data_IF_444496038654
#
_entry.id   IF_444496038654
#
_cell.length_a   1.000
_cell.length_b   1.000
_cell.length_c   1.000
_cell.angle_alpha   90.00
_cell.angle_beta   90.00
_cell.angle_gamma   90.00
#
_symmetry.space_group_name_H-M   'P 1'
#
loop_
_entity.id
_entity.type
_entity.pdbx_description
1 polymer ?
#
# COMPACT_ATOMS: atom_id res chain seq x y z
N UNK A 1 24.00 -5.86 -20.87
CA UNK A 1 22.55 -5.67 -20.89
C UNK A 1 22.44 -6.37 -22.49
N UNK A 2 21.48 -6.48 -23.07
CA UNK A 2 21.41 -6.80 -24.16
C UNK A 2 21.27 -5.21 -25.23
N UNK A 3 21.69 -5.40 -26.42
CA UNK A 3 21.50 -4.06 -27.47
C UNK A 3 19.96 -3.28 -27.27
N UNK A 4 18.95 -4.19 -27.07
CA UNK A 4 17.26 -3.74 -26.98
C UNK A 4 16.82 -3.11 -25.60
N UNK A 5 17.48 -3.84 -24.64
CA UNK A 5 17.53 -3.03 -23.37
C UNK A 5 18.55 -1.78 -23.12
N UNK A 6 19.49 -1.17 -24.28
CA UNK A 6 19.97 -0.52 -23.69
C UNK A 6 19.37 0.87 -24.68
N UNK A 7 19.23 0.27 -25.81
CA UNK A 7 17.98 1.60 -26.53
C UNK A 7 16.70 1.68 -25.58
N UNK A 8 16.45 1.05 -25.01
CA UNK A 8 15.29 1.71 -24.05
C UNK A 8 15.82 2.51 -23.08
N UNK A 9 17.09 2.17 -22.52
CA UNK A 9 17.37 2.91 -21.40
C UNK A 9 18.03 4.44 -21.77
N UNK A 10 18.32 4.61 -23.12
CA UNK A 10 18.99 5.59 -24.02
C UNK A 10 17.46 6.32 -23.91
N UNK A 11 16.35 6.18 -24.37
CA UNK A 11 15.23 6.72 -24.62
C UNK A 11 14.55 6.85 -23.07
N UNK A 12 14.59 6.59 -22.48
CA UNK A 12 14.26 6.71 -20.77
C UNK A 12 14.92 8.03 -20.27
N UNK A 13 16.72 7.32 -20.61
CA UNK A 13 17.39 8.61 -19.66
C UNK A 13 17.38 10.19 -20.67
N UNK A 14 16.51 10.15 -21.98
CA UNK A 14 16.38 11.32 -22.63
C UNK A 14 14.74 11.91 -22.42
N UNK A 15 13.70 10.99 -22.34
CA UNK A 15 12.81 11.97 -21.96
C UNK A 15 11.88 11.56 -21.15
N UNK A 16 12.14 10.55 -20.23
CA UNK A 16 12.05 10.96 -18.56
C UNK A 16 12.92 10.95 -17.57
N UNK A 17 12.40 11.82 -16.99
CA UNK A 17 12.69 12.52 -15.09
C UNK A 17 13.82 11.52 -14.43
N UNK A 18 14.71 11.78 -14.24
CA UNK A 18 15.96 10.49 -13.05
C UNK A 18 15.38 10.53 -12.17
N UNK A 19 14.33 9.36 -11.88
CA UNK A 19 13.86 9.82 -10.28
C UNK A 19 13.44 8.37 -10.32
N UNK A 20 14.08 7.02 -11.38
CA UNK A 20 14.24 5.84 -11.20
C UNK A 20 15.16 5.55 -12.12
N UNK A 21 15.75 4.08 -11.93
CA UNK A 21 16.96 4.09 -11.81
C UNK A 21 16.27 2.03 -12.17
N UNK A 22 15.90 1.93 -13.86
CA UNK A 22 15.21 0.79 -13.40
C UNK A 22 16.70 0.41 -14.59
N UNK A 23 16.46 -1.59 -14.31
CA UNK A 23 17.70 -2.12 -14.78
C UNK A 23 17.00 -3.12 -15.58
N UNK A 24 15.39 -3.07 -15.56
CA UNK A 24 15.31 -4.33 -16.84
C UNK A 24 13.86 -3.84 -18.04
N UNK A 25 13.74 -4.00 -19.01
CA UNK A 25 12.78 -3.52 -20.16
C UNK A 25 11.93 -5.03 -20.21
N UNK A 26 10.63 -5.01 -19.17
CA UNK A 26 9.61 -5.68 -19.01
C UNK A 26 8.96 -5.49 -20.07
N UNK A 27 8.11 -6.56 -21.03
CA UNK A 27 6.97 -6.52 -22.15
C UNK A 27 6.36 -7.31 -21.83
N UNK A 28 6.45 -8.44 -20.90
CA UNK A 28 4.97 -9.31 -20.91
C UNK A 28 5.12 -9.98 -19.85
N UNK A 29 3.64 -10.17 -19.17
CA UNK A 29 4.06 -11.22 -17.80
C UNK A 29 2.66 -11.95 -17.59
N UNK A 30 2.59 -13.43 -16.91
CA UNK A 30 1.35 -13.82 -16.48
C UNK A 30 1.81 -14.92 -14.86
N UNK A 31 1.16 -14.51 -14.53
CA UNK A 31 1.22 -14.91 -13.34
C UNK A 31 2.68 -14.35 -12.19
N UNK A 32 3.18 -14.99 -11.70
CA UNK A 32 4.85 -14.53 -10.92
C UNK A 32 5.69 -14.41 -12.21
N UNK A 33 5.52 -14.63 -13.57
CA UNK A 33 6.51 -14.52 -14.43
C UNK A 33 6.74 -13.75 -15.46
N UNK A 34 7.31 -12.71 -15.68
CA UNK A 34 7.69 -12.16 -16.63
C UNK A 34 8.67 -12.02 -17.86
N UNK A 35 8.75 -11.47 -18.76
CA UNK A 35 9.35 -11.76 -19.74
C UNK A 35 10.15 -10.28 -19.96
N UNK A 36 11.52 -9.95 -20.48
CA UNK A 36 12.36 -8.93 -20.63
C UNK A 36 12.31 -9.10 -22.06
N UNK A 37 12.27 -7.73 -22.57
CA UNK A 37 12.70 -7.58 -23.87
C UNK A 37 13.72 -8.45 -24.80
N UNK A 38 14.87 -8.38 -24.52
CA UNK A 38 15.87 -9.78 -24.42
C UNK A 38 15.43 -11.09 -24.51
N UNK A 39 13.98 -11.40 -24.25
CA UNK A 39 13.37 -12.57 -23.94
C UNK A 39 13.97 -12.90 -23.33
N UNK A 40 14.49 -12.65 -21.91
CA UNK A 40 14.85 -12.97 -20.15
C UNK A 40 13.44 -13.40 -20.07
N UNK A 41 13.65 -14.52 -18.74
CA UNK A 41 12.54 -14.87 -17.87
C UNK A 41 13.21 -14.44 -16.43
N UNK A 42 11.88 -14.31 -16.22
CA UNK A 42 12.20 -13.66 -14.87
C UNK A 42 11.32 -14.42 -13.67
N UNK A 43 11.46 -14.22 -12.57
CA UNK A 43 10.00 -14.62 -11.52
C UNK A 43 10.17 -13.49 -10.76
N UNK A 44 9.06 -12.34 -10.81
CA UNK A 44 8.86 -11.41 -10.30
C UNK A 44 8.39 -11.75 -8.56
N UNK A 45 9.02 -11.36 -7.94
CA UNK A 45 9.16 -11.12 -6.62
C UNK A 45 8.54 -9.40 -5.63
N UNK A 46 8.40 -8.66 -6.76
CA UNK A 46 8.04 -7.42 -6.16
C UNK A 46 6.47 -7.55 -6.22
N UNK A 47 5.66 -8.35 -7.47
CA UNK A 47 4.44 -7.85 -7.91
C UNK A 47 4.01 -6.71 -8.00
N UNK A 48 4.85 -5.96 -8.45
CA UNK A 48 4.69 -4.08 -8.98
C UNK A 48 4.98 -3.41 -7.83
N UNK A 49 5.86 -3.71 -6.35
CA UNK A 49 5.66 -3.32 -5.20
C UNK A 49 4.32 -3.64 -4.57
N UNK A 50 3.89 -4.76 -4.67
CA UNK A 50 2.58 -5.49 -4.22
C UNK A 50 0.97 -4.69 -4.58
N UNK A 51 1.05 -4.39 -6.12
CA UNK A 51 0.10 -4.14 -6.80
C UNK A 51 -0.56 -5.41 -7.79
N UNK A 52 -0.14 -6.72 -7.86
CA UNK A 52 -0.45 -7.44 -8.63
C UNK A 52 -1.30 -8.66 -7.26
N UNK A 53 -2.18 -8.59 -6.54
CA UNK A 53 -2.17 -9.77 -5.84
C UNK A 53 -3.07 -10.55 -6.29
N UNK A 54 -3.15 -11.19 -7.71
CA UNK A 54 -3.41 -12.23 -8.01
C UNK A 54 -2.36 -12.71 -9.29
N UNK A 55 -1.50 -11.61 -9.39
CA UNK A 55 0.13 -11.76 -10.38
C UNK A 55 -0.74 -10.99 -11.89
N UNK A 56 0.49 -11.50 -12.75
CA UNK A 56 0.16 -10.45 -13.93
C UNK A 56 -0.75 -11.22 -14.99
N UNK A 57 -1.46 -10.28 -15.39
CA UNK A 57 -2.35 -10.64 -16.44
C UNK A 57 -3.57 -11.63 -15.83
N UNK A 58 -3.90 -11.76 -14.80
CA UNK A 58 -5.04 -12.64 -14.34
C UNK A 58 -6.12 -12.63 -15.22
N UNK A 59 -6.91 -13.78 -15.91
CA UNK A 59 -7.45 -13.84 -16.83
C UNK A 59 -8.67 -13.23 -16.21
N UNK A 60 -9.27 -13.38 -15.61
CA UNK A 60 -10.37 -12.77 -14.73
C UNK A 60 -11.19 -11.26 -14.84
N UNK A 61 -9.56 -10.78 -13.92
CA UNK A 61 -9.28 -9.32 -13.85
C UNK A 61 -9.04 -8.55 -15.27
N UNK A 62 -8.09 -9.44 -16.42
CA UNK A 62 -8.20 -8.90 -18.05
C UNK A 62 -9.31 -9.11 -18.41
N UNK A 63 -9.89 -9.96 -18.42
CA UNK A 63 -11.13 -10.30 -19.35
C UNK A 63 -13.14 -8.76 -18.28
N UNK A 64 -12.42 -8.14 -17.25
CA UNK A 64 -13.28 -7.31 -16.91
C UNK A 64 -12.63 -6.34 -16.83
N UNK A 65 -11.53 -6.02 -17.03
CA UNK A 65 -10.84 -4.44 -17.83
C UNK A 65 -11.61 -4.42 -19.64
N UNK A 66 -10.83 -5.64 -19.80
CA UNK A 66 -11.66 -5.79 -21.84
C UNK A 66 -12.97 -4.85 -22.04
N UNK A 67 -13.87 -5.66 -20.64
CA UNK A 67 -15.46 -6.34 -21.25
C UNK A 67 -16.30 -4.48 -20.52
N UNK A 68 -14.92 -4.19 -19.62
CA UNK A 68 -15.84 -2.67 -19.33
C UNK A 68 -15.20 -1.97 -20.01
N UNK A 69 -13.95 -1.39 -20.61
CA UNK A 69 -13.36 -0.66 -21.51
C UNK A 69 -14.47 -0.49 -22.96
N UNK A 70 -15.04 -1.66 -23.35
CA UNK A 70 -15.62 -1.85 -24.55
C UNK A 70 -17.18 -1.45 -24.16
N UNK A 71 -17.03 -1.11 -23.15
CA UNK A 71 -18.98 -0.35 -22.63
C UNK A 71 -18.60 1.43 -21.85
N UNK A 72 -18.02 1.38 -21.30
CA UNK A 72 -17.78 2.83 -20.60
C UNK A 72 -16.44 2.87 -20.14
N UNK A 73 -15.51 3.15 -20.21
CA UNK A 73 -14.21 3.93 -19.79
C UNK A 73 -14.20 4.43 -18.25
N UNK A 74 -15.50 5.38 -18.59
CA UNK A 74 -15.59 7.11 -17.61
C UNK A 74 -16.83 7.32 -17.85
N UNK A 75 -16.87 7.73 -16.46
CA UNK A 75 -18.43 8.81 -16.31
C UNK A 75 -18.41 9.50 -15.47
N UNK A 76 -17.14 9.99 -14.79
CA UNK A 76 -17.12 10.36 -13.27
C UNK A 76 -17.79 10.45 -12.70
N UNK A 77 -17.81 11.23 -11.34
CA UNK A 77 -18.76 11.79 -10.46
C UNK A 77 -20.19 12.22 -9.98
N UNK A 78 -20.17 12.93 -11.70
CA UNK A 78 -21.58 13.55 -11.58
C UNK A 78 -22.78 12.57 -11.98
N UNK A 79 -22.46 11.30 -12.15
CA UNK A 79 -23.25 10.24 -13.08
C UNK A 79 -23.43 9.19 -11.70
N UNK A 80 -24.21 8.29 -11.39
CA UNK A 80 -23.91 6.92 -10.72
C UNK A 80 -23.24 5.71 -11.79
N UNK A 81 -22.11 5.08 -11.01
CA UNK A 81 -21.58 4.21 -11.81
C UNK A 81 -21.99 3.05 -10.92
N UNK A 82 -22.08 1.90 -11.69
CA UNK A 82 -22.30 1.03 -11.14
C UNK A 82 -21.37 -0.30 -10.29
N UNK A 83 -20.49 -0.33 -10.75
CA UNK A 83 -19.60 -0.92 -10.47
C UNK A 83 -18.90 -0.19 -9.49
N UNK A 84 -18.77 0.61 -9.37
CA UNK A 84 -18.19 1.67 -8.05
C UNK A 84 -19.36 1.35 -6.86
N UNK A 85 -20.49 1.64 -7.09
CA UNK A 85 -21.89 0.88 -6.05
C UNK A 85 -21.12 -0.10 -5.53
N UNK A 86 -21.48 -1.38 -6.55
CA UNK A 86 -21.03 -2.47 -6.14
C UNK A 86 -19.45 -2.52 -5.61
N UNK A 87 -18.56 -2.15 -5.89
CA UNK A 87 -17.49 -2.33 -5.00
C UNK A 87 -17.65 -1.98 -3.91
N UNK A 88 -17.95 -0.88 -3.29
CA UNK A 88 -18.20 -0.03 -2.49
C UNK A 88 -19.04 -0.70 -1.73
N UNK A 89 -20.47 -1.69 -1.79
CA UNK A 89 -20.39 -2.54 -1.02
C UNK A 89 -20.19 -3.12 -0.78
N UNK A 90 -19.21 -3.75 -1.63
CA UNK A 90 -18.52 -5.76 -1.04
C UNK A 90 -17.35 -4.95 -0.17
N UNK A 91 -16.86 -4.16 -0.19
CA UNK A 91 -15.87 -3.39 0.63
C UNK A 91 -16.20 -3.16 1.75
N UNK A 92 -17.73 -2.66 2.17
CA UNK A 92 -18.16 -2.51 3.22
C UNK A 92 -18.26 -3.59 4.14
N UNK A 93 -18.71 -4.80 3.46
CA UNK A 93 -18.95 -5.80 3.69
C UNK A 93 -18.14 -6.43 4.09
N UNK A 94 -16.81 -6.41 3.68
CA UNK A 94 -15.71 -6.97 4.28
C UNK A 94 -14.62 -6.13 5.39
N UNK A 95 -15.04 -4.78 5.39
CA UNK A 95 -14.53 -4.47 6.73
C UNK A 95 -15.41 -4.15 7.81
N UNK A 96 -16.81 -4.86 7.90
CA UNK A 96 -18.16 -4.83 8.78
C UNK A 96 -17.90 -3.27 8.95
N UNK A 97 -18.80 -2.79 8.07
CA UNK A 97 -19.29 -1.55 8.10
C UNK A 97 -18.26 -0.31 7.33
N UNK A 98 -18.30 0.91 7.20
CA UNK A 98 -17.83 1.92 6.76
C UNK A 98 -18.45 2.44 5.02
N UNK A 99 -18.28 3.46 4.84
CA UNK A 99 -18.43 4.01 3.47
C UNK A 99 -17.16 4.49 2.88
N UNK A 100 -17.02 4.37 1.10
CA UNK A 100 -15.88 4.03 0.56
C UNK A 100 -16.20 6.01 -0.15
N UNK A 101 -14.89 6.09 -0.07
CA UNK A 101 -14.25 7.53 -1.02
C UNK A 101 -13.15 6.82 -1.79
N UNK A 102 -13.32 6.76 -2.89
CA UNK A 102 -12.36 6.08 -4.27
C UNK A 102 -11.82 7.43 -4.90
N UNK A 103 -10.49 7.45 -4.83
CA UNK A 103 -9.41 7.97 -5.48
C UNK A 103 -8.52 7.48 -6.84
N UNK A 104 -7.15 7.87 -6.96
CA UNK A 104 -6.80 7.04 -8.04
C UNK A 104 -5.42 6.62 -7.16
N UNK A 105 -4.30 7.15 -6.56
CA UNK A 105 -3.51 6.89 -6.09
C UNK A 105 -3.39 6.28 -4.50
N UNK A 106 -2.54 5.59 -3.43
CA UNK A 106 -2.38 5.55 -2.05
C UNK A 106 -2.52 7.09 -1.58
N UNK A 107 -1.37 7.74 -2.51
CA UNK A 107 -0.99 9.07 -1.24
C UNK A 107 -2.34 10.32 -1.45
N UNK A 108 -3.50 10.43 -2.38
CA UNK A 108 -4.50 10.57 -2.97
C UNK A 108 -5.41 10.28 -1.53
N UNK A 109 -5.34 8.83 -1.08
CA UNK A 109 -6.38 7.93 -0.42
C UNK A 109 -5.71 8.77 0.76
N UNK A 110 -4.91 8.23 1.37
CA UNK A 110 -4.20 8.89 2.47
C UNK A 110 -3.90 10.56 2.81
N UNK A 111 -4.31 11.38 2.01
CA UNK A 111 -4.93 12.70 1.86
C UNK A 111 -6.24 13.07 2.05
N UNK A 112 -7.28 12.41 1.39
CA UNK A 112 -8.28 12.45 1.81
C UNK A 112 -8.45 12.04 3.31
N UNK A 113 -7.95 10.53 3.76
CA UNK A 113 -8.22 10.14 5.51
C UNK A 113 -7.71 11.17 5.92
N UNK A 114 -6.23 12.27 6.13
CA UNK A 114 -6.12 13.25 6.78
C UNK A 114 -6.91 14.27 6.77
N UNK A 115 -7.70 14.70 5.66
CA UNK A 115 -8.83 15.22 5.50
C UNK A 115 -9.81 15.46 5.99
N UNK A 116 -10.37 14.29 6.38
CA UNK A 116 -11.31 14.13 7.27
C UNK A 116 -11.10 13.74 8.39
N UNK A 117 -9.80 12.96 8.80
CA UNK A 117 -9.46 13.59 10.42
C UNK A 117 -9.07 15.15 10.71
N UNK A 118 -8.73 15.74 10.04
CA UNK A 118 -8.49 17.13 10.60
C UNK A 118 -10.28 18.13 10.25
N UNK A 119 -11.20 17.61 9.60
CA UNK A 119 -12.43 17.97 9.49
C UNK A 119 -13.64 17.03 10.97
N UNK A 120 -13.30 15.82 11.29
CA UNK A 120 -13.58 15.89 12.44
C UNK A 120 -13.07 16.01 14.15
N UNK A 121 -11.92 16.79 13.79
CA UNK A 121 -11.22 17.48 15.45
C UNK A 121 -11.37 18.85 14.93
N UNK A 122 -11.53 19.59 13.78
CA UNK A 122 -11.70 20.91 13.55
C UNK A 122 -12.49 21.61 14.53
N UNK A 123 -13.65 21.56 14.91
CA UNK A 123 -14.42 22.56 16.45
C UNK A 123 -13.52 22.47 17.74
N UNK A 124 -12.72 21.22 17.83
CA UNK A 124 -11.89 21.30 18.99
C UNK A 124 -10.69 21.53 18.78
N UNK A 125 -10.38 22.54 17.79
CA UNK A 125 -8.99 22.79 17.24
C UNK A 125 -7.99 21.65 17.32
N UNK A 126 -8.15 20.29 16.96
CA UNK A 126 -7.33 19.37 16.38
C UNK A 126 -7.08 19.09 14.63
N UNK A 127 -6.13 19.39 14.83
CA UNK A 127 -5.72 18.89 13.23
C UNK A 127 -4.52 17.98 12.97
N UNK A 128 -3.58 17.86 13.95
CA UNK A 128 -1.81 16.78 13.82
C UNK A 128 -2.45 15.37 14.38
N UNK A 129 -1.61 14.93 13.31
CA UNK A 129 -1.81 13.63 12.89
C UNK A 129 0.04 13.33 13.08
N UNK A 130 -0.31 12.00 14.46
CA UNK A 130 0.92 11.18 14.45
C UNK A 130 1.00 10.05 13.53
N UNK A 131 2.48 10.24 12.96
CA UNK A 131 2.97 8.75 11.85
C UNK A 131 4.09 8.74 12.90
N UNK A 132 5.04 7.94 12.38
CA UNK A 132 5.85 7.05 12.67
C UNK A 132 7.23 7.08 11.45
N UNK A 133 8.39 7.20 12.12
CA UNK A 133 9.30 6.78 11.88
C UNK A 133 10.05 5.70 10.87
N UNK A 134 10.56 6.21 9.73
CA UNK A 134 10.23 5.23 8.39
C UNK A 134 9.44 4.95 7.66
N UNK A 135 8.08 5.50 8.35
CA UNK A 135 6.84 5.11 7.78
C UNK A 135 6.92 5.96 6.24
N UNK A 136 5.70 5.06 5.57
CA UNK A 136 5.73 5.43 3.85
C UNK A 136 4.07 5.60 3.49
N UNK A 137 3.86 6.93 3.93
CA UNK A 137 2.40 7.22 3.69
C UNK A 137 1.99 7.87 1.96
N UNK A 138 3.51 8.34 1.08
CA UNK A 138 2.93 8.89 0.01
C UNK A 138 3.92 9.90 -0.44
N UNK A 139 3.67 10.51 -1.93
CA UNK A 139 4.48 11.64 -2.44
C UNK A 139 4.26 12.47 -2.58
N UNK A 140 2.88 13.51 -2.57
CA UNK A 140 2.25 14.87 -2.34
C UNK A 140 2.67 15.54 -1.34
N UNK A 141 2.44 16.42 -1.73
CA UNK A 141 3.25 17.28 -0.02
C UNK A 141 3.00 17.28 1.19
N UNK A 142 1.63 17.01 1.27
CA UNK A 142 1.47 15.97 2.71
C UNK A 142 1.50 15.04 3.28
N UNK A 143 1.46 14.46 1.82
CA UNK A 143 2.28 12.83 2.30
C UNK A 143 3.30 12.64 2.99
N UNK A 144 4.36 13.41 1.88
CA UNK A 144 5.55 13.50 2.10
C UNK A 144 5.77 14.54 3.51
N UNK A 145 5.27 14.85 3.67
CA UNK A 145 5.58 15.74 5.62
C UNK A 145 4.64 14.55 6.18
N UNK A 146 3.83 13.37 5.66
CA UNK A 146 3.28 12.69 7.21
C UNK A 146 4.46 11.38 6.79
N UNK A 147 5.43 11.25 5.83
CA UNK A 147 6.38 10.33 5.61
C UNK A 147 7.51 10.89 6.48
N UNK A 148 7.62 10.00 7.57
CA UNK A 148 8.75 10.72 8.76
C UNK A 148 10.46 9.81 8.13
N UNK A 149 10.65 10.44 6.62
CA UNK A 149 12.02 10.23 6.18
C UNK A 149 12.42 11.18 5.58
N UNK A 150 14.20 11.43 5.91
CA UNK A 150 14.76 12.71 5.46
C UNK A 150 14.91 12.60 4.30
N UNK A 151 15.58 11.68 3.66
CA UNK A 151 15.35 11.14 2.04
C UNK A 151 14.25 11.66 1.28
N UNK A 152 12.91 11.71 2.22
CA UNK A 152 11.86 11.99 1.04
C UNK A 152 11.60 13.27 1.21
N UNK A 153 11.78 14.36 2.45
CA UNK A 153 11.29 15.41 3.01
C UNK A 153 12.39 16.21 2.23
N UNK A 154 13.87 16.12 1.95
CA UNK A 154 14.97 16.99 2.09
C UNK A 154 14.50 17.55 0.50
N UNK A 155 14.49 19.05 0.86
CA UNK A 155 14.44 19.91 -0.65
C UNK A 155 13.17 20.22 -1.01
N UNK A 156 12.11 19.98 -0.23
CA UNK A 156 10.48 20.14 -0.37
C UNK A 156 10.15 21.28 0.49
N UNK A 157 10.88 21.72 1.08
CA UNK A 157 10.62 22.76 2.14
C UNK A 157 9.52 23.65 1.46
N UNK A 158 8.34 24.88 1.80
CA UNK A 158 8.27 24.28 3.67
C UNK A 158 6.96 22.94 3.24
N UNK A 159 7.35 22.30 3.76
CA UNK A 159 6.19 20.99 4.25
C UNK A 159 5.21 21.80 4.80
N UNK A 160 4.00 20.84 4.64
CA UNK A 160 2.46 21.16 5.20
C UNK A 160 2.71 20.95 7.09
N UNK A 161 1.98 21.70 7.52
CA UNK A 161 2.58 21.26 9.07
C UNK A 161 0.85 20.29 9.37
N UNK A 162 0.99 19.90 10.69
CA UNK A 162 0.28 19.19 11.20
C UNK A 162 0.64 17.50 11.52
N UNK A 163 1.73 17.64 11.87
CA UNK A 163 2.58 16.01 11.72
C UNK A 163 3.34 16.14 12.66
N UNK A 164 3.52 14.78 13.81
CA UNK A 164 4.19 14.84 14.96
C UNK A 164 5.18 13.38 14.28
N UNK A 165 6.16 13.15 14.84
CA UNK A 165 6.82 12.02 14.44
C UNK A 165 6.67 10.97 15.72
N UNK A 166 6.54 9.51 16.17
CA UNK A 166 7.05 8.63 16.81
C UNK A 166 7.54 7.90 16.58
N UNK A 167 8.32 7.12 17.52
CA UNK A 167 9.16 5.57 17.16
C UNK A 167 8.35 4.63 17.05
N UNK A 168 8.42 3.46 15.59
CA UNK A 168 7.26 2.97 15.77
C UNK A 168 7.50 1.30 16.51
N UNK A 169 6.92 0.69 16.76
CA UNK A 169 7.18 -0.23 18.07
C UNK A 169 6.96 0.34 19.72
N UNK A 170 7.28 1.73 19.68
CA UNK A 170 7.41 1.78 20.97
C UNK A 170 6.19 3.34 21.42
N UNK A 171 5.26 2.46 22.42
CA UNK A 171 4.10 3.14 22.78
C UNK A 171 4.64 4.60 24.03
N UNK A 172 5.49 4.90 24.07
CA UNK A 172 6.28 5.40 25.04
C UNK A 172 6.34 6.32 24.37
N UNK A 173 6.96 6.38 22.68
CA UNK A 173 7.82 7.82 21.99
C UNK A 173 6.29 8.52 21.83
N UNK A 174 5.18 7.13 21.24
CA UNK A 174 3.69 7.90 20.86
C UNK A 174 3.36 8.77 21.81
N UNK A 175 2.82 8.44 23.31
CA UNK A 175 2.45 9.21 24.67
C UNK A 175 3.19 10.24 24.29
N UNK A 176 4.52 10.21 24.38
CA UNK A 176 5.08 11.76 24.37
C UNK A 176 5.09 12.72 23.13
N UNK A 177 4.68 12.40 22.34
CA UNK A 177 4.23 13.43 21.05
C UNK A 177 2.71 14.12 21.55
N UNK A 178 1.98 12.90 22.11
CA UNK A 178 0.43 13.33 22.05
C UNK A 178 0.28 14.96 22.88
N UNK A 179 -0.15 15.60 22.09
CA UNK A 179 -0.59 17.42 22.11
C UNK A 179 -2.45 17.43 22.15
N UNK A 180 -2.41 18.67 22.59
CA UNK A 180 -3.40 19.31 22.44
C UNK A 180 -4.51 19.41 20.97
N UNK A 181 -3.08 19.67 20.10
CA UNK A 181 -3.73 19.59 18.81
C UNK A 181 -3.98 18.05 18.02
N UNK A 182 -3.54 17.19 18.78
CA UNK A 182 -3.45 15.84 18.25
C UNK A 182 -4.99 15.41 18.10
N UNK A 183 -5.21 14.81 16.68
CA UNK A 183 -6.32 14.50 16.48
C UNK A 183 -6.15 12.57 15.96
N UNK A 184 -5.53 12.46 15.68
CA UNK A 184 -5.09 11.13 15.13
C UNK A 184 -3.93 10.39 15.49
N UNK A 185 -3.99 9.22 15.42
CA UNK A 185 -2.63 8.08 15.13
C UNK A 185 -3.08 7.49 13.35
N UNK A 186 -1.79 7.97 12.98
CA UNK A 186 -1.85 6.91 11.77
C UNK A 186 -0.53 6.13 11.16
N UNK A 187 -0.78 4.52 10.98
CA UNK A 187 0.17 4.03 11.00
C UNK A 187 -0.09 2.81 9.55
N UNK A 188 1.05 2.15 9.52
CA UNK A 188 0.94 1.00 8.68
C UNK A 188 1.35 -0.49 9.65
N UNK A 189 0.01 -0.90 9.47
CA UNK A 189 0.48 -2.51 9.94
C UNK A 189 1.94 -3.26 9.45
N UNK A 190 2.16 -2.91 8.69
CA UNK A 190 3.83 -3.14 8.67
C UNK A 190 4.28 -2.03 7.81
N UNK A 191 5.83 -1.69 8.44
CA UNK A 191 6.65 -0.36 7.54
C UNK A 191 6.75 -1.08 6.09
N UNK A 192 6.58 -1.27 5.40
CA UNK A 192 7.42 -1.76 4.21
C UNK A 192 8.36 -1.38 3.58
N UNK A 193 8.16 0.51 2.74
CA UNK A 193 9.38 1.36 2.58
C UNK A 193 10.20 1.21 3.78
N UNK A 194 9.89 1.20 4.75
CA UNK A 194 10.78 1.25 6.22
C UNK A 194 11.37 0.14 6.73
N UNK A 195 11.84 -0.72 5.27
CA UNK A 195 12.67 -2.23 5.25
C UNK A 195 11.70 -3.48 6.02
N UNK A 196 10.44 -3.21 5.97
CA UNK A 196 9.48 -4.74 6.03
C UNK A 196 9.29 -5.02 7.75
N UNK A 197 8.85 -3.65 8.21
CA UNK A 197 9.02 -3.57 10.17
C UNK A 197 7.49 -3.81 10.55
N UNK A 198 7.14 -5.23 10.84
CA UNK A 198 5.86 -5.59 11.28
C UNK A 198 5.84 -4.64 12.75
N UNK A 199 4.00 -4.52 13.01
CA UNK A 199 3.96 -3.94 14.11
C UNK A 199 3.84 -5.20 15.16
N UNK A 200 4.39 -5.36 16.28
CA UNK A 200 4.43 -5.94 16.98
C UNK A 200 2.84 -6.15 17.92
N UNK A 201 2.17 -7.07 18.22
CA UNK A 201 0.69 -7.10 18.76
C UNK A 201 0.45 -6.56 19.77
N UNK A 202 1.13 -5.93 20.65
CA UNK A 202 1.18 -5.13 22.07
C UNK A 202 0.94 -3.69 21.74
N UNK A 203 2.11 -3.31 20.53
CA UNK A 203 1.87 -2.02 19.83
C UNK A 203 0.62 -1.70 19.79
N UNK A 204 0.22 -2.40 18.69
CA UNK A 204 -1.06 -2.12 18.12
C UNK A 204 -1.97 -2.40 18.50
N UNK A 205 -2.30 -2.95 19.60
CA UNK A 205 -3.47 -2.95 20.29
C UNK A 205 -3.17 -2.31 21.55
N UNK A 206 -1.98 -1.37 22.02
CA UNK A 206 -1.61 -0.36 22.63
C UNK A 206 -1.78 0.79 22.09
N UNK A 207 -1.98 1.27 20.65
CA UNK A 207 -2.31 2.24 20.21
C UNK A 207 -4.20 2.20 20.03
N UNK A 208 -4.46 1.14 19.78
CA UNK A 208 -6.14 1.13 19.75
C UNK A 208 -6.61 1.89 20.78
N UNK A 209 -5.91 1.37 21.95
CA UNK A 209 -6.19 1.46 23.14
C UNK A 209 -6.21 2.86 23.42
N UNK A 210 -4.67 3.51 23.36
CA UNK A 210 -4.42 4.81 23.48
C UNK A 210 -5.72 6.15 22.99
N UNK A 211 -5.56 5.54 21.62
CA UNK A 211 -6.35 6.14 21.07
C UNK A 211 -8.26 6.06 21.29
N UNK A 212 -8.73 4.92 21.95
CA UNK A 212 -9.74 5.21 22.78
C UNK A 212 -9.88 6.17 23.75
N UNK A 213 -8.82 5.78 24.74
CA UNK A 213 -8.65 6.21 25.60
C UNK A 213 -8.63 7.55 25.90
N UNK A 214 -7.80 8.65 24.87
CA UNK A 214 -7.46 9.92 24.58
C UNK A 214 -8.76 10.47 23.25
N UNK A 215 -9.59 10.04 22.60
CA UNK A 215 -11.05 10.26 21.90
C UNK A 215 -10.03 10.80 20.93
N UNK A 216 -8.73 9.86 20.32
CA UNK A 216 -7.75 10.24 19.09
C UNK A 216 -8.51 9.06 17.95
N UNK A 217 -8.63 9.32 16.70
CA UNK A 217 -8.86 8.43 15.43
C UNK A 217 -7.66 7.26 15.50
N UNK A 218 -8.20 6.36 15.14
CA UNK A 218 -6.62 5.16 14.91
C UNK A 218 -7.40 5.26 12.95
N UNK A 219 -5.94 5.71 12.49
CA UNK A 219 -5.99 5.14 10.97
C UNK A 219 -5.23 4.44 10.50
N UNK A 220 -5.54 3.60 9.48
CA UNK A 220 -4.93 2.64 8.91
C UNK A 220 -4.20 2.92 7.55
N UNK A 221 -3.34 2.38 7.43
CA UNK A 221 -2.57 2.57 5.85
C UNK A 221 -2.20 1.25 5.50
N UNK A 222 -3.30 0.84 4.55
CA UNK A 222 -3.38 -0.61 4.05
C UNK A 222 -3.05 -0.78 2.61
N UNK A 223 -2.77 0.57 2.76
CA UNK A 223 -2.31 0.03 0.75
C UNK A 223 -1.32 -0.66 0.26
N UNK A 224 0.14 -1.56 0.96
CA UNK A 224 0.82 -2.09 0.99
C UNK A 224 -0.27 -3.65 1.63
N UNK A 225 -0.31 -3.65 2.52
CA UNK A 225 -0.31 -4.68 3.47
C UNK A 225 -1.94 -4.99 3.64
N UNK A 226 -2.83 -4.68 2.59
CA UNK A 226 -3.91 -4.59 2.17
C UNK A 226 -4.09 -6.13 1.01
N UNK A 227 -5.61 -6.08 0.97
CA UNK A 227 -5.97 -7.20 -0.01
C UNK A 227 -5.65 -8.21 0.03
N UNK A 228 -5.00 -9.17 0.79
CA UNK A 228 -4.68 -10.64 0.86
C UNK A 228 -3.34 -10.56 1.21
N UNK A 229 -2.26 -9.63 1.11
CA UNK A 229 -0.81 -9.55 0.85
C UNK A 229 0.32 -10.57 2.22
N UNK A 230 -0.72 -10.05 3.31
CA UNK A 230 -0.44 -10.84 4.54
C UNK A 230 -1.19 -11.97 5.33
N UNK A 231 -2.01 -12.64 3.96
CA UNK A 231 -3.14 -13.64 4.69
C UNK A 231 -4.03 -13.38 4.87
N UNK A 232 -4.70 -12.39 5.36
CA UNK A 232 -5.95 -11.88 5.76
C UNK A 232 -6.64 -10.70 4.71
N UNK A 233 -7.58 -10.57 4.75
CA UNK A 233 -8.12 -9.69 3.42
C UNK A 233 -7.65 -8.27 4.01
N UNK A 234 -7.39 -7.75 5.23
CA UNK A 234 -6.51 -6.71 6.23
C UNK A 234 -5.77 -7.38 7.07
N UNK A 235 -4.88 -6.69 7.15
CA UNK A 235 -3.68 -6.71 8.34
C UNK A 235 -4.01 -6.51 9.41
N UNK A 236 -4.74 -5.32 9.94
CA UNK A 236 -5.41 -4.80 11.08
C UNK A 236 -5.98 -5.81 11.75
N UNK A 237 -6.95 -6.64 10.48
CA UNK A 237 -7.73 -8.21 11.34
C UNK A 237 -6.71 -9.01 12.13
N UNK A 238 -5.42 -9.39 11.95
CA UNK A 238 -4.48 -9.92 12.67
C UNK A 238 -4.50 -9.49 14.63
N UNK A 239 -4.70 -8.61 14.68
CA UNK A 239 -4.55 -7.69 15.62
C UNK A 239 -6.08 -7.99 16.81
N UNK A 240 -7.13 -8.17 16.25
CA UNK A 240 -8.54 -8.47 16.57
C UNK A 240 -8.96 -6.38 16.73
N UNK A 241 -8.37 -5.67 15.97
CA UNK A 241 -8.43 -4.09 16.38
C UNK A 241 -9.60 -4.12 14.89
N UNK A 242 -10.16 -2.52 15.48
CA UNK A 242 -11.03 -2.13 14.30
C UNK A 242 -10.50 -0.36 13.93
N UNK A 243 -9.95 -0.28 12.75
CA UNK A 243 -9.73 1.40 12.94
C UNK A 243 -10.71 2.15 12.37
N UNK A 244 -10.60 3.62 12.84
CA UNK A 244 -11.96 4.12 12.55
C UNK A 244 -11.82 4.58 11.35
N UNK A 245 -11.05 4.46 10.23
CA UNK A 245 -10.75 4.80 9.05
C UNK A 245 -9.15 3.84 8.60
N UNK A 246 -9.67 3.35 7.38
CA UNK A 246 -8.65 3.17 6.75
C UNK A 246 -8.28 3.48 5.13
N UNK A 247 -7.28 3.02 4.43
CA UNK A 247 -6.92 2.95 2.81
C UNK A 247 -6.41 1.78 2.51
N UNK A 248 -6.70 1.89 0.96
CA UNK A 248 -6.54 0.86 0.05
C UNK A 248 -5.86 1.31 -1.49
N UNK A 249 -4.74 1.03 -1.85
CA UNK A 249 -4.51 0.89 -3.34
C UNK A 249 -3.97 -0.36 -4.03
N UNK A 250 -3.00 -0.37 -4.66
CA UNK A 250 -1.74 -0.76 -5.26
C UNK A 250 -2.97 -2.30 -5.55
N UNK A 251 -2.83 -3.08 -4.50
CA UNK A 251 -3.74 -4.21 -5.39
C UNK A 251 -5.21 -4.29 -5.32
N UNK A 252 -5.39 -3.04 -4.61
CA UNK A 252 -6.91 -3.29 -4.66
C UNK A 252 -7.45 -2.91 -6.47
N UNK A 253 -6.23 -2.21 -7.53
CA UNK A 253 -7.09 -1.85 -8.93
C UNK A 253 -6.39 -3.43 -9.48
N UNK A 254 -5.77 -4.45 -9.61
CA UNK A 254 -5.35 -5.22 -9.93
C UNK A 254 -4.62 -4.93 -11.50
N UNK A 255 -3.85 -3.59 -10.93
CA UNK A 255 -2.84 -2.95 -12.00
C UNK A 255 -3.17 -1.69 -12.37
N UNK A 256 -4.85 -1.30 -12.61
CA UNK A 256 -4.84 -0.03 -12.94
C UNK A 256 -5.17 0.88 -11.49
N UNK A 257 -4.75 2.17 -12.01
CA UNK A 257 -5.06 3.06 -10.59
C UNK A 257 -6.27 2.95 -10.01
N UNK A 258 -6.35 3.11 -8.78
CA UNK A 258 -7.24 2.85 -7.88
C UNK A 258 -7.04 2.87 -6.34
N UNK A 259 -7.68 3.39 -5.69
CA UNK A 259 -7.46 3.57 -4.38
C UNK A 259 -8.62 3.69 -3.22
N UNK A 260 -9.18 3.88 -2.13
CA UNK A 260 -9.96 4.23 -1.57
C UNK A 260 -10.01 4.56 -0.04
N UNK A 261 -10.87 5.58 0.48
CA UNK A 261 -10.85 5.42 1.97
C UNK A 261 -12.01 4.83 2.69
N UNK A 262 -11.67 3.99 3.22
CA UNK A 262 -13.34 3.56 4.29
C UNK A 262 -12.90 4.17 5.24
N UNK A 263 -14.19 4.48 5.60
CA UNK A 263 -14.29 5.58 6.67
C UNK A 263 -15.87 5.17 7.66
N UNK A 264 -15.77 5.13 9.10
CA UNK A 264 -16.81 4.65 9.59
C UNK A 264 -17.88 5.55 9.49
N UNK A 265 -19.63 5.52 9.58
CA UNK A 265 -20.57 6.04 9.45
C UNK A 265 -20.25 7.75 10.51
N UNK A 266 -19.98 7.83 11.94
CA UNK A 266 -19.39 8.90 12.49
C UNK A 266 -18.66 10.12 11.64
N UNK A 267 -18.33 9.77 11.22
CA UNK A 267 -16.94 10.70 10.47
C UNK A 267 -17.48 10.57 8.98
N UNK A 268 -18.27 10.32 8.31
CA UNK A 268 -18.84 10.50 6.96
C UNK A 268 -19.78 11.29 7.07
N UNK A 269 -20.93 11.07 7.99
CA UNK A 269 -22.36 12.48 8.14
C UNK A 269 -21.49 13.76 8.25
N UNK A 270 -20.06 13.88 8.80
CA UNK A 270 -19.36 15.32 9.09
C UNK A 270 -19.55 15.65 7.06
N UNK A 271 -19.04 14.86 5.98
CA UNK A 271 -19.25 15.25 4.48
C UNK A 271 -20.28 15.77 3.95
N UNK A 272 -20.12 16.53 3.04
CA UNK A 272 -21.17 17.59 2.52
C UNK A 272 -20.48 17.84 0.63
N UNK A 273 -21.89 17.16 0.07
CA UNK A 273 -20.82 17.30 -1.59
C UNK A 273 -20.08 18.10 -1.84
N UNK A 274 -19.00 18.46 -2.78
CA UNK A 274 -18.11 19.16 -2.55
C UNK A 274 -16.92 19.11 -1.66
N UNK A 275 -16.65 19.00 -0.85
CA UNK A 275 -15.56 18.31 0.44
C UNK A 275 -14.87 17.99 -0.01
N UNK A 276 -14.59 16.53 -0.73
CA UNK A 276 -13.94 15.77 -1.61
C UNK A 276 -14.26 15.86 -3.26
N UNK A 277 -12.95 15.67 -3.90
CA UNK A 277 -13.39 15.57 -5.25
C UNK A 277 -12.26 14.46 -5.68
N UNK A 278 -12.38 14.03 -6.77
CA UNK A 278 -11.59 13.46 -7.95
C UNK A 278 -12.62 12.95 -9.08
N UNK A 279 -11.54 13.65 -10.24
CA UNK A 279 -12.12 13.08 -11.97
C UNK A 279 -12.20 11.60 -12.31
N UNK A 280 -11.22 11.12 -11.71
CA UNK A 280 -11.15 9.71 -12.21
C UNK A 280 -11.35 8.59 -11.21
N UNK A 281 -10.93 9.09 -10.00
CA UNK A 281 -11.57 8.01 -9.12
C UNK A 281 -12.76 7.18 -8.84
N UNK A 282 -12.77 6.21 -8.79
CA UNK A 282 -13.87 4.97 -9.03
C UNK A 282 -14.53 4.89 -10.25
N UNK A 283 -13.24 4.73 -11.36
CA UNK A 283 -13.83 5.16 -12.67
C UNK A 283 -14.26 3.59 -13.10
N UNK A 284 -15.29 2.72 -13.75
CA UNK A 284 -15.65 2.05 -14.30
C UNK A 284 -15.19 0.60 -14.39
N UNK A 285 -13.64 0.97 -15.55
CA UNK A 285 -12.71 0.02 -15.32
C UNK A 285 -11.94 -0.44 -14.79
N UNK A 286 -11.45 0.80 -13.64
CA UNK A 286 -10.87 0.19 -12.54
C UNK A 286 -11.76 -0.42 -11.33
N UNK A 287 -12.90 0.12 -11.52
CA UNK A 287 -13.91 -1.09 -10.17
C UNK A 287 -14.30 -2.33 -10.47
N UNK A 288 -14.18 -2.24 -12.47
CA UNK A 288 -14.52 -3.76 -12.66
C UNK A 288 -13.45 -4.25 -11.97
N UNK A 289 -11.73 -4.05 -12.41
CA UNK A 289 -11.18 -5.29 -12.18
C UNK A 289 -10.84 -5.38 -10.82
N UNK A 290 -10.89 -4.21 -9.80
CA UNK A 290 -10.79 -4.34 -8.30
C UNK A 290 -12.48 -5.58 -8.59
N UNK A 291 -13.41 -5.72 -8.69
CA UNK A 291 -14.60 -6.40 -8.18
C UNK A 291 -13.53 -7.91 -8.81
N UNK A 292 -13.03 -8.30 -9.94
CA UNK A 292 -12.63 -8.97 -10.46
C UNK A 292 -11.38 -9.77 -9.51
N UNK A 293 -10.43 -8.64 -8.75
CA UNK A 293 -9.71 -9.11 -7.54
C UNK A 293 -10.17 -9.35 -6.57
N UNK A 294 -11.51 -9.17 -6.08
CA UNK A 294 -11.86 -9.75 -4.75
C UNK A 294 -12.16 -10.88 -4.88
N UNK A 295 -13.21 -11.25 -6.40
CA UNK A 295 -13.85 -12.72 -6.22
C UNK A 295 -12.31 -13.75 -6.51
N UNK A 296 -11.36 -13.07 -7.00
CA UNK A 296 -10.46 -13.95 -7.63
C UNK A 296 -9.86 -14.57 -6.35
N UNK A 297 -9.55 -13.46 -5.55
CA UNK A 297 -8.91 -13.47 -4.05
C UNK A 297 -9.85 -14.75 -3.25
N UNK A 298 -11.23 -14.66 -3.37
CA UNK A 298 -11.95 -15.41 -2.55
C UNK A 298 -12.12 -17.08 -3.11
N UNK A 299 -12.31 -16.86 -4.89
CA UNK A 299 -12.79 -17.62 -5.47
C UNK A 299 -11.21 -19.12 -5.41
N UNK A 300 -10.25 -18.62 -5.85
CA UNK A 300 -9.23 -19.14 -5.58
C UNK A 300 -8.24 -19.55 -4.22
N UNK A 301 -8.91 -18.76 -2.91
CA UNK A 301 -8.19 -18.67 -1.91
C UNK A 301 -7.18 -18.47 -1.74
N UNK A 302 -6.75 -16.91 -2.16
CA UNK A 302 -5.83 -16.40 -1.71
C UNK A 302 -5.33 -16.36 -0.42
N UNK A 303 -5.90 -15.51 0.14
CA UNK A 303 -5.47 -15.66 1.55
C UNK A 303 -4.89 -16.62 2.39
N UNK A 304 -5.35 -18.08 2.28
CA UNK A 304 -4.47 -19.27 2.87
C UNK A 304 -3.69 -19.51 1.77
N UNK A 305 -3.45 -19.36 0.43
CA UNK A 305 -1.88 -19.47 -0.68
C UNK A 305 -0.95 -18.52 0.01
N UNK A 306 -1.53 -17.41 0.20
CA UNK A 306 -0.43 -16.16 0.96
C UNK A 306 -0.01 -16.76 2.37
N UNK A 307 -0.87 -17.25 3.17
CA UNK A 307 -0.39 -18.18 4.35
C UNK A 307 0.94 -18.77 4.32
N UNK A 308 0.06 -19.76 3.42
CA UNK A 308 1.03 -21.12 3.39
C UNK A 308 2.32 -21.42 2.40
N UNK A 309 2.52 -20.40 1.09
CA UNK A 309 3.47 -19.84 0.13
C UNK A 309 4.24 -18.85 0.93
N UNK A 310 3.87 -18.06 1.71
CA UNK A 310 4.80 -17.26 2.79
C UNK A 310 5.64 -17.79 3.49
N UNK A 311 4.24 -18.80 4.01
CA UNK A 311 5.59 -19.46 5.54
C UNK A 311 6.85 -20.53 4.76
N UNK A 312 6.55 -21.11 3.92
CA UNK A 312 7.04 -21.97 2.93
C UNK A 312 8.56 -21.15 2.19
N UNK A 313 8.28 -20.12 2.00
CA UNK A 313 9.28 -19.27 1.79
C UNK A 313 10.30 -18.69 2.94
N UNK A 314 9.51 -17.98 4.42
CA UNK A 314 9.97 -17.82 5.03
C UNK A 314 10.89 -18.76 5.74
N UNK A 315 10.69 -19.96 5.87
CA UNK A 315 11.09 -21.38 5.95
C UNK A 315 12.71 -21.43 5.43
N UNK A 316 12.54 -21.50 3.71
CA UNK A 316 13.38 -21.44 3.11
C UNK A 316 14.51 -20.54 3.18
N UNK A 317 13.95 -18.92 3.56
CA UNK A 317 14.84 -17.89 4.02
C UNK A 317 15.85 -18.21 5.08
N UNK A 318 14.68 -18.70 6.42
CA UNK A 318 15.78 -18.64 7.63
C UNK A 318 16.59 -20.03 7.12
N UNK A 319 16.82 -20.94 6.52
CA UNK A 319 17.66 -22.48 6.34
C UNK A 319 18.76 -21.48 5.70
N UNK A 320 18.87 -20.38 5.39
CA UNK A 320 20.21 -19.75 4.62
C UNK A 320 20.62 -19.28 5.34
N UNK A 321 20.52 -18.77 6.68
CA UNK A 321 20.93 -18.03 7.75
C UNK A 321 22.14 -18.59 8.35
N UNK A 322 22.07 -20.13 8.33
CA UNK A 322 22.92 -21.24 8.82
C UNK A 322 24.29 -20.86 8.03
N UNK A 323 24.22 -20.56 6.43
CA UNK A 323 24.85 -20.93 5.86
C UNK A 323 26.00 -19.44 5.31
N UNK A 324 25.26 -18.44 5.72
CA UNK A 324 25.77 -16.83 5.24
C UNK A 324 24.97 -16.29 6.55
N UNK A 325 26.15 -16.08 6.72
CA UNK A 325 25.92 -15.32 8.28
C UNK A 325 25.88 -13.27 8.49
N UNK A 326 25.94 -13.21 7.41
CA UNK A 326 25.34 -11.90 6.54
C UNK A 326 23.35 -11.43 6.51
N UNK A 327 22.55 -12.25 6.77
CA UNK A 327 21.57 -12.89 7.20
C UNK A 327 21.42 -12.30 8.30
N UNK A 328 21.34 -11.15 9.08
CA UNK A 328 20.76 -10.90 10.20
C UNK A 328 19.66 -11.50 10.63
N UNK A 329 18.64 -11.42 9.48
CA UNK A 329 16.80 -11.12 10.29
C UNK A 329 16.50 -11.04 8.81
N UNK A 330 14.89 -12.18 9.10
CA UNK A 330 13.59 -12.85 8.13
C UNK A 330 12.82 -12.41 8.92
N UNK A 331 11.91 -11.10 8.13
CA UNK A 331 10.59 -10.33 8.78
C UNK A 331 9.82 -10.33 7.62
N UNK A 332 8.38 -9.45 8.61
CA UNK A 332 7.15 -9.63 7.68
C UNK A 332 6.18 -10.30 7.56
N UNK A 333 5.49 -10.87 7.08
CA UNK A 333 4.31 -11.36 6.99
C UNK A 333 3.14 -11.97 5.75
N UNK A 334 2.58 -12.92 5.56
CA UNK A 334 2.51 -14.03 4.42
C UNK A 334 3.60 -13.73 3.14
N UNK A 335 3.19 -13.13 2.38
CA UNK A 335 4.53 -12.83 1.08
C UNK A 335 4.25 -11.27 1.05
N UNK A 336 4.65 -10.73 2.33
CA UNK A 336 5.50 -9.35 2.76
C UNK A 336 6.73 -9.54 2.97
N UNK A 337 7.84 -10.23 2.86
CA UNK A 337 8.79 -10.59 4.01
C UNK A 337 9.92 -9.78 2.98
N UNK A 338 10.91 -9.53 4.09
CA UNK A 338 11.93 -8.68 4.21
C UNK A 338 13.32 -9.31 4.90
N UNK A 339 14.62 -9.66 4.04
CA UNK A 339 15.64 -9.90 4.50
C UNK A 339 16.89 -8.94 4.96
N UNK A 340 17.04 -8.77 6.12
CA UNK A 340 17.58 -7.93 6.43
C UNK A 340 19.25 -8.05 6.23
N UNK A 341 19.96 -7.64 5.83
CA UNK A 341 21.85 -7.94 5.68
C UNK A 341 22.72 -7.36 5.96
N UNK A 342 23.47 -7.36 6.52
CA UNK A 342 24.52 -6.60 6.87
C UNK A 342 25.69 -5.90 5.78
N UNK A 343 25.70 -4.78 5.42
CA UNK A 343 26.13 -3.80 4.23
C UNK A 343 25.28 -3.53 2.70
N UNK A 344 25.58 -3.67 2.41
CA UNK A 344 24.90 -3.04 0.96
C UNK A 344 24.16 -4.19 0.19
N UNK A 345 22.91 -4.17 0.21
CA UNK A 345 21.35 -5.06 -0.26
C UNK A 345 22.03 -5.32 -1.85
N UNK A 346 22.84 -4.00 -2.40
CA UNK A 346 22.88 -3.77 -4.07
C UNK A 346 23.49 -4.74 -4.76
N UNK A 347 24.17 -5.47 -4.48
CA UNK A 347 25.07 -6.34 -4.96
C UNK A 347 24.13 -7.64 -4.76
N UNK A 348 23.36 -8.26 -3.79
CA UNK A 348 22.60 -9.25 -3.79
C UNK A 348 21.35 -9.00 -4.84
N UNK A 349 20.82 -8.01 -5.09
CA UNK A 349 19.55 -7.75 -5.88
C UNK A 349 20.27 -7.54 -7.38
N UNK A 350 21.29 -6.85 -7.64
CA UNK A 350 21.89 -7.08 -8.95
C UNK A 350 22.28 -8.45 -9.40
N UNK A 351 22.96 -9.44 -8.43
CA UNK A 351 22.91 -11.08 -8.49
C UNK A 351 21.51 -11.69 -8.94
N UNK A 352 20.40 -11.50 -7.48
CA UNK A 352 19.43 -11.98 -8.20
C UNK A 352 18.47 -11.75 -9.32
N UNK A 353 18.63 -10.12 -10.20
CA UNK A 353 18.17 -9.86 -11.11
C UNK A 353 18.71 -10.71 -12.20
N UNK A 354 20.35 -11.08 -12.08
CA UNK A 354 21.10 -12.09 -13.14
C UNK A 354 20.91 -13.52 -13.42
N UNK A 355 20.20 -13.66 -12.24
CA UNK A 355 19.32 -15.06 -11.81
C UNK A 355 17.88 -15.25 -12.20
N UNK A 356 17.46 -14.63 -12.69
CA UNK A 356 16.02 -14.30 -13.36
C UNK A 356 15.19 -14.30 -12.09
N UNK A 357 15.69 -13.47 -11.00
CA UNK A 357 14.52 -12.85 -10.07
C UNK A 357 14.54 -11.76 -9.59
N UNK A 358 13.63 -10.84 -10.03
CA UNK A 358 13.58 -9.50 -9.55
C UNK A 358 12.73 -9.40 -8.21
N UNK A 359 13.30 -8.58 -7.27
CA UNK A 359 13.37 -8.28 -6.10
C UNK A 359 13.24 -6.96 -5.68
N UNK A 360 13.36 -6.14 -4.76
CA UNK A 360 13.57 -4.50 -4.40
C UNK A 360 14.59 -4.59 -2.92
N UNK A 361 15.04 -3.13 -3.46
CA UNK A 361 15.84 -3.46 -1.81
C UNK A 361 15.05 -1.84 -1.23
N UNK A 362 15.48 -2.02 0.17
CA UNK A 362 14.63 -0.96 0.76
C UNK A 362 15.54 -0.73 2.28
N UNK A 363 15.82 0.51 2.95
CA UNK A 363 16.18 1.33 3.86
C UNK A 363 17.07 2.49 3.27
#
# INVERSE_FOLDING_TARGET
MNSKTNDIADLFNQYVMPTYAPTVALIQGSGSKVTGIDNMQFIDLTAGIATLACGHCHPAVTEAIVRQAKLMPHSSNLYYNTNMVLLAQKLSKLSNGGKCFFANSGAEANENMVKIARLYGREKGKYEVITFNKGFHGRTLAMCAATAQEKIQKGFDPLPIGFAYADFNDLASVEAVIGEKTVAIMLEPIQAEGGVIPATAEFMKGIAKLCKDKGLLLLMDEIQTGMGRTGTMFAWEQYGIKPDMFTLAKALGGGLPLSVVIAQSELVDLLHPGMLGTTFGGNPCACAAAMAVLDTIANEKLLEKAKSTGALLREGLEALMDSFPQILEIRGKGLLLGMVLEGDAKEVFYTCCKNGFLCCTEG
#
